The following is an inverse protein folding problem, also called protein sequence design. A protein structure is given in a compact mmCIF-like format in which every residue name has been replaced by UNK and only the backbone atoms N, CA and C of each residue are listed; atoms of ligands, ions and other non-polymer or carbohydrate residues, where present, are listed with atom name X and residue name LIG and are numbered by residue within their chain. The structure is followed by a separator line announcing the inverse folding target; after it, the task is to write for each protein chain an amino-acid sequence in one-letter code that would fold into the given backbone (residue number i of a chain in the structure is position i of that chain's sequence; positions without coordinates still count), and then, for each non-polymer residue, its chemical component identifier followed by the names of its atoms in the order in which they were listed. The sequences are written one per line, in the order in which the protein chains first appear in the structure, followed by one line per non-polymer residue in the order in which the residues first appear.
data_IF_392678370612
#
_entry.id   IF_392678370612
#
_cell.length_a   1.000
_cell.length_b   1.000
_cell.length_c   1.000
_cell.angle_alpha   90.00
_cell.angle_beta   90.00
_cell.angle_gamma   90.00
#
_symmetry.space_group_name_H-M   'P 1'
#
loop_
_entity.id
_entity.type
_entity.pdbx_description
1 polymer ?
#
# COMPACT_ATOMS: atom_id res chain seq x y z
N UNK A 1 -7.94 -8.75 -13.57
CA UNK A 1 -6.71 -8.79 -12.86
C UNK A 1 -6.04 -7.77 -12.24
N UNK A 2 -6.65 -7.02 -11.04
CA UNK A 2 -6.50 -6.04 -10.42
C UNK A 2 -4.83 -6.26 -10.35
N UNK A 3 -4.15 -5.68 -11.00
CA UNK A 3 -2.47 -5.98 -10.63
C UNK A 3 -2.32 -4.73 -10.54
N UNK A 4 -2.28 -4.88 -8.64
CA UNK A 4 -1.73 -3.62 -7.69
C UNK A 4 -0.12 -2.88 -8.79
N UNK A 5 0.53 -2.21 -8.07
CA UNK A 5 2.22 -1.84 -8.86
C UNK A 5 2.77 -2.16 -7.30
N UNK A 6 4.01 -2.27 -7.61
CA UNK A 6 4.75 -1.77 -6.40
C UNK A 6 5.25 -1.00 -5.87
N UNK A 7 5.37 -0.89 -5.00
CA UNK A 7 5.06 0.49 -3.68
C UNK A 7 6.44 1.24 -3.97
N UNK A 8 6.65 2.82 -4.58
CA UNK A 8 7.30 3.36 -4.89
C UNK A 8 8.48 3.79 -3.32
N UNK A 9 9.56 3.99 -3.91
CA UNK A 9 10.22 4.66 -2.14
C UNK A 9 9.35 5.03 -1.40
N UNK A 10 9.03 6.53 -1.54
CA UNK A 10 7.93 7.12 -0.42
C UNK A 10 7.07 6.45 0.18
N UNK A 11 6.14 5.44 -0.76
CA UNK A 11 5.24 4.40 -0.51
C UNK A 11 5.84 3.39 0.83
N UNK A 12 7.12 3.00 -0.02
CA UNK A 12 7.36 1.93 1.04
C UNK A 12 8.27 2.55 2.78
N UNK A 13 8.73 3.86 2.77
CA UNK A 13 8.97 4.41 3.83
C UNK A 13 7.50 4.66 4.62
N UNK A 14 6.21 5.05 3.90
CA UNK A 14 5.41 5.21 4.44
C UNK A 14 4.49 3.55 5.55
N UNK A 15 4.70 2.65 4.46
CA UNK A 15 5.02 1.18 5.05
C UNK A 15 4.99 0.65 6.04
N UNK A 16 6.66 1.25 6.19
CA UNK A 16 7.80 0.27 6.92
C UNK A 16 7.43 1.30 8.37
N UNK A 17 6.96 2.80 8.47
CA UNK A 17 6.67 3.70 9.41
C UNK A 17 5.44 2.94 10.12
N UNK A 18 4.50 2.12 9.67
CA UNK A 18 3.91 1.55 9.98
C UNK A 18 3.75 0.17 10.50
N UNK A 19 4.90 -0.32 10.67
CA UNK A 19 5.30 -1.64 10.38
C UNK A 19 4.94 -2.76 9.50
N UNK A 20 4.24 -2.05 8.38
CA UNK A 20 4.33 -3.26 7.35
C UNK A 20 5.57 -3.34 6.72
N UNK A 21 5.81 -4.61 6.25
CA UNK A 21 6.58 -5.06 4.88
C UNK A 21 6.45 -4.61 3.81
N UNK A 22 7.00 -3.85 3.19
CA UNK A 22 6.61 -3.23 1.09
C UNK A 22 6.71 -4.91 0.69
N UNK A 23 7.48 -5.65 0.84
CA UNK A 23 7.91 -6.21 -0.12
C UNK A 23 6.32 -7.45 -0.08
N UNK A 24 5.77 -7.40 0.33
CA UNK A 24 4.20 -8.02 1.04
C UNK A 24 2.94 -7.35 -0.01
N UNK A 25 3.31 -6.08 0.05
CA UNK A 25 2.34 -5.17 -0.38
C UNK A 25 2.20 -4.68 -1.77
N UNK A 26 1.30 -4.48 -2.34
CA UNK A 26 1.09 -3.82 -3.61
C UNK A 26 -0.17 -2.54 -3.43
N UNK A 27 0.28 -1.26 -4.33
CA UNK A 27 -0.44 -0.57 -4.34
C UNK A 27 -1.32 -0.72 -5.20
N UNK A 28 -2.98 -0.47 -5.45
CA UNK A 28 -4.02 -0.89 -6.23
C UNK A 28 -4.73 0.51 -6.05
N UNK A 29 -4.91 1.08 -5.60
CA UNK A 29 -5.07 2.64 -5.61
C UNK A 29 -3.86 3.93 -4.60
N UNK A 30 -3.71 4.97 -5.02
CA UNK A 30 -2.92 6.11 -4.24
C UNK A 30 -3.66 7.21 -4.85
N UNK A 31 -4.27 8.09 -4.28
CA UNK A 31 -4.63 9.37 -4.42
C UNK A 31 -4.33 10.28 -3.20
N UNK A 32 -4.66 11.33 -3.32
CA UNK A 32 -4.38 12.78 -2.52
C UNK A 32 -5.10 12.11 -1.34
N UNK A 33 -6.28 11.52 -0.51
CA UNK A 33 -6.95 11.43 0.41
C UNK A 33 -6.65 10.22 0.97
N UNK A 34 -6.11 8.80 0.57
CA UNK A 34 -5.91 7.20 0.42
C UNK A 34 -4.92 6.83 -0.58
N UNK A 35 -4.08 5.78 0.66
CA UNK A 35 -3.21 4.58 -0.03
C UNK A 35 -4.15 3.22 0.01
N UNK A 36 -4.64 2.48 -1.31
CA UNK A 36 -5.01 1.26 -1.02
C UNK A 36 -3.96 0.25 -1.36
N UNK A 37 -3.98 -0.33 -0.52
CA UNK A 37 -2.96 -1.69 -0.78
C UNK A 37 -3.10 -2.91 -0.66
N UNK A 38 -3.05 -4.12 -1.26
CA UNK A 38 -3.37 -5.57 -1.94
C UNK A 38 -2.34 -6.04 -0.74
N UNK A 39 -2.53 -6.99 0.00
CA UNK A 39 -1.51 -8.11 0.25
C UNK A 39 -1.24 -8.96 -0.74
N UNK A 40 0.04 -9.37 -1.26
CA UNK A 40 0.39 -10.29 -2.43
C UNK A 40 0.19 -11.76 -1.94
N UNK A 41 -0.16 -12.14 -0.54
CA UNK A 41 -0.05 -13.69 -0.28
C UNK A 41 -1.23 -13.96 -0.04
N UNK A 42 -1.89 -13.07 0.72
CA UNK A 42 -3.63 -13.31 1.26
C UNK A 42 -4.69 -12.26 0.37
N UNK A 43 -4.26 -11.52 -0.27
CA UNK A 43 -5.41 -11.01 -1.13
C UNK A 43 -6.06 -9.93 -0.12
N UNK A 44 -5.40 -9.64 0.82
CA UNK A 44 -6.46 -8.75 1.84
C UNK A 44 -6.02 -7.51 1.20
N UNK A 45 -6.83 -6.39 1.52
CA UNK A 45 -6.83 -5.15 1.35
C UNK A 45 -6.37 -4.45 2.51
N UNK A 46 -5.97 -3.06 2.34
CA UNK A 46 -5.40 -2.39 3.83
C UNK A 46 -5.59 -0.72 3.05
N UNK A 47 -6.07 -0.04 3.84
CA UNK A 47 -6.56 1.90 3.28
C UNK A 47 -5.33 2.50 4.12
N UNK A 48 -4.93 3.38 3.67
CA UNK A 48 -4.07 4.30 4.26
C UNK A 48 -4.82 5.48 4.12
N UNK A 49 -4.96 6.22 5.32
CA UNK A 49 -5.46 7.64 5.00
C UNK A 49 -4.66 8.52 5.23
N UNK A 50 -4.33 9.96 4.01
CA UNK A 50 -3.58 10.27 3.99
C UNK A 50 -4.40 12.14 4.37
N UNK A 51 -3.05 12.89 5.47
CA UNK A 51 -4.07 14.07 5.62
C UNK A 51 -4.80 13.99 6.94
N UNK A 52 -4.37 13.70 8.13
CA UNK A 52 -4.80 13.61 9.62
C UNK A 52 -3.86 14.80 10.18
#
# INVERSE_FOLDING_TARGET
MKQGKRPSRQQKEELEARNLNPANWLVERDSTTELVLINRFSGKTRTIKKGA
#
